data_IF_054057470907
#
_entry.id   IF_054057470907
#
_cell.length_a   1.000
_cell.length_b   1.000
_cell.length_c   1.000
_cell.angle_alpha   90.00
_cell.angle_beta   90.00
_cell.angle_gamma   90.00
#
_symmetry.space_group_name_H-M   'P 1'
#
loop_
_entity.id
_entity.type
_entity.pdbx_description
1 polymer ?
#
# COMPACT_ATOMS: atom_id res chain seq x y z
N UNK A 1 14.90 -0.92 3.28
CA UNK A 1 14.05 -1.56 3.44
C UNK A 1 13.77 -3.25 3.30
N UNK A 2 13.95 -3.32 1.66
CA UNK A 2 13.78 -4.47 1.52
C UNK A 2 14.80 -5.89 2.45
N UNK A 3 16.06 -5.35 1.78
CA UNK A 3 16.91 -6.40 2.31
C UNK A 3 17.03 -6.61 4.01
N UNK A 4 15.90 -5.27 5.13
CA UNK A 4 15.55 -5.50 6.07
C UNK A 4 14.55 -7.10 6.45
N UNK A 5 13.82 -6.43 5.20
CA UNK A 5 12.63 -7.40 5.33
C UNK A 5 13.21 -8.95 5.14
N UNK A 6 13.99 -9.24 4.33
CA UNK A 6 14.85 -10.33 4.29
C UNK A 6 15.76 -10.90 5.00
N UNK A 7 16.52 -10.29 5.39
CA UNK A 7 17.31 -10.78 6.93
C UNK A 7 16.49 -11.28 7.87
N UNK A 8 15.68 -10.42 7.99
CA UNK A 8 14.07 -10.64 9.12
C UNK A 8 13.80 -12.36 8.86
N UNK A 9 13.45 -12.59 7.93
CA UNK A 9 12.53 -13.72 7.17
C UNK A 9 13.93 -15.03 7.38
N UNK A 10 15.19 -14.34 7.37
CA UNK A 10 16.38 -15.72 7.15
C UNK A 10 15.67 -16.53 8.27
N UNK A 11 15.42 -16.04 9.98
CA UNK A 11 15.50 -16.47 10.85
C UNK A 11 14.01 -17.58 11.20
N UNK A 12 13.33 -17.32 10.06
CA UNK A 12 11.93 -18.16 10.39
C UNK A 12 11.90 -19.35 9.16
N UNK A 13 11.50 -20.27 9.54
CA UNK A 13 11.42 -21.55 8.24
C UNK A 13 9.46 -21.23 8.23
N UNK A 14 8.92 -21.48 7.03
CA UNK A 14 7.86 -21.00 6.48
C UNK A 14 7.15 -22.30 6.27
N UNK A 15 7.92 -23.37 6.15
CA UNK A 15 7.61 -24.50 5.44
C UNK A 15 6.11 -25.08 6.01
N UNK A 16 5.21 -25.35 4.66
CA UNK A 16 3.57 -25.44 4.85
C UNK A 16 3.71 -26.89 5.46
N UNK A 17 4.50 -27.73 4.89
CA UNK A 17 4.68 -29.50 5.51
C UNK A 17 4.65 -29.22 7.10
N UNK A 18 5.88 -28.22 7.41
CA UNK A 18 5.78 -28.09 9.10
C UNK A 18 5.13 -27.56 9.93
N UNK A 19 4.47 -26.23 9.20
CA UNK A 19 3.05 -25.30 9.78
C UNK A 19 1.39 -25.79 9.65
N UNK A 20 1.99 -26.37 8.42
CA UNK A 20 0.66 -27.36 8.61
C UNK A 20 -0.37 -25.63 8.35
N UNK A 21 -0.23 -24.49 7.98
CA UNK A 21 -0.60 -23.29 7.46
C UNK A 21 -0.97 -23.12 6.48
N UNK A 22 -2.20 -23.76 5.78
CA UNK A 22 -2.70 -23.46 4.20
C UNK A 22 -3.27 -21.88 4.66
N UNK A 23 -3.24 -21.06 5.41
CA UNK A 23 -3.30 -19.84 5.57
C UNK A 23 -3.03 -18.26 5.87
N UNK A 24 -1.38 -19.17 5.26
CA UNK A 24 -0.64 -18.03 5.46
C UNK A 24 -0.60 -16.70 4.60
N UNK A 25 -1.64 -17.14 3.25
CA UNK A 25 -2.31 -15.79 2.65
C UNK A 25 -3.66 -16.36 2.57
N UNK A 26 -4.38 -15.39 2.42
CA UNK A 26 -6.30 -15.80 2.22
C UNK A 26 -6.91 -14.55 1.45
N UNK A 27 -8.14 -14.86 1.06
CA UNK A 27 -8.70 -14.01 -0.07
C UNK A 27 -8.69 -12.40 -0.25
N UNK A 28 -8.73 -12.42 1.27
CA UNK A 28 -9.13 -10.56 1.74
C UNK A 28 -7.38 -10.06 2.30
N UNK A 29 -6.22 -10.50 1.76
CA UNK A 29 -4.89 -10.30 1.41
C UNK A 29 -4.28 -10.16 0.06
N UNK A 30 -4.77 -8.65 -0.01
CA UNK A 30 -4.07 -7.90 -1.04
C UNK A 30 -3.48 -6.48 -0.94
N UNK A 31 -2.90 -6.11 -1.65
CA UNK A 31 -1.64 -4.86 -1.30
C UNK A 31 -2.77 -3.60 -1.04
N UNK A 32 -4.07 -3.38 -1.42
CA UNK A 32 -4.80 -1.86 -0.88
C UNK A 32 -5.28 -2.86 0.32
N UNK A 33 -5.85 -3.69 0.56
CA UNK A 33 -6.77 -4.26 2.07
C UNK A 33 -5.71 -4.33 3.28
N UNK A 34 -4.32 -5.04 3.06
CA UNK A 34 -3.16 -5.22 3.74
C UNK A 34 -2.82 -3.44 4.13
N UNK A 35 -2.25 -2.52 3.61
CA UNK A 35 -1.84 -1.55 3.70
C UNK A 35 -3.18 -0.52 4.30
N UNK A 36 -4.19 -0.75 3.86
CA UNK A 36 -5.22 0.20 5.05
C UNK A 36 -5.47 -0.78 6.19
N UNK A 37 -5.77 -1.91 6.28
CA UNK A 37 -5.87 -2.63 7.79
C UNK A 37 -4.67 -2.57 8.51
N UNK A 38 -3.30 -2.07 8.39
CA UNK A 38 -2.27 -1.84 8.95
C UNK A 38 -2.71 -0.17 9.35
N UNK A 39 -2.97 0.58 8.72
CA UNK A 39 -3.07 1.67 8.98
C UNK A 39 -4.16 2.05 9.76
N UNK A 40 -5.17 0.96 9.72
CA UNK A 40 -6.15 1.89 11.21
C UNK A 40 -5.77 0.75 12.13
N UNK A 41 -4.76 -0.28 12.47
CA UNK A 41 -4.58 -0.92 13.28
C UNK A 41 -3.05 0.18 14.03
N UNK A 42 -2.13 0.56 13.45
CA UNK A 42 -1.76 1.50 14.27
C UNK A 42 -2.34 2.50 14.77
N UNK A 43 -3.17 3.55 13.89
CA UNK A 43 -4.27 4.64 14.37
C UNK A 43 -4.38 4.07 15.52
N UNK A 44 -5.57 2.83 15.74
CA UNK A 44 -6.46 1.96 16.74
C UNK A 44 -5.42 2.30 18.12
N UNK A 45 -4.23 1.60 17.86
CA UNK A 45 -2.78 1.22 18.50
C UNK A 45 -2.84 2.60 19.36
N UNK A 46 -2.38 3.39 18.44
CA UNK A 46 -1.81 4.91 18.94
C UNK A 46 -2.82 5.98 20.02
N UNK A 47 -4.19 5.70 19.75
CA UNK A 47 -5.60 6.52 19.95
C UNK A 47 -5.71 5.86 21.29
N UNK A 48 -5.43 4.72 21.41
CA UNK A 48 -6.05 4.08 22.87
C UNK A 48 -4.87 3.26 23.45
N UNK A 49 -3.40 4.04 23.43
CA UNK A 49 -2.50 3.92 24.28
C UNK A 49 -2.18 2.29 24.24
N UNK A 50 -2.42 1.12 23.51
CA UNK A 50 -2.70 -0.35 23.74
C UNK A 50 -1.59 -1.33 22.84
N UNK A 51 -1.00 -2.15 23.47
CA UNK A 51 0.18 -2.76 22.93
C UNK A 51 -0.78 -4.41 22.41
N UNK A 52 -1.81 -4.39 23.04
CA UNK A 52 -2.72 -5.63 22.58
C UNK A 52 -4.26 -5.37 21.91
N UNK A 53 -4.39 -6.18 20.90
CA UNK A 53 -5.62 -5.63 20.04
C UNK A 53 -6.17 -6.82 19.59
N UNK A 54 -7.86 -7.08 19.24
CA UNK A 54 -8.53 -7.84 18.08
C UNK A 54 -8.84 -7.58 16.89
N UNK A 55 -9.10 -7.99 15.75
CA UNK A 55 -9.64 -7.83 14.72
C UNK A 55 -10.94 -6.98 14.98
N UNK A 56 -11.67 -7.14 15.76
CA UNK A 56 -12.85 -6.59 16.45
C UNK A 56 -12.78 -5.10 16.98
N UNK A 57 -11.66 -4.95 17.45
CA UNK A 57 -11.42 -3.21 18.05
C UNK A 57 -11.25 -2.79 16.94
N UNK A 58 -10.34 -3.14 16.08
CA UNK A 58 -9.56 -2.43 14.89
C UNK A 58 -11.55 -2.03 14.42
N UNK A 59 -11.86 -2.81 13.61
CA UNK A 59 -12.95 -2.93 12.89
C UNK A 59 -14.15 -1.71 13.30
N UNK A 60 -14.18 -1.54 14.32
CA UNK A 60 -15.16 -1.25 15.00
C UNK A 60 -15.04 0.09 15.69
N UNK A 61 -13.69 0.69 15.23
CA UNK A 61 -13.51 2.03 15.68
C UNK A 61 -13.74 2.68 14.14
N UNK A 62 -14.00 4.16 14.70
CA UNK A 62 -14.60 5.35 13.98
C UNK A 62 -13.55 5.32 12.34
N UNK A 63 -12.65 5.58 13.03
CA UNK A 63 -11.26 5.95 11.89
C UNK A 63 -11.43 4.73 11.06
N UNK A 64 -11.51 3.23 11.21
CA UNK A 64 -11.27 2.09 10.04
C UNK A 64 -12.95 2.67 9.59
N UNK A 65 -14.00 2.64 10.15
CA UNK A 65 -15.62 2.28 9.60
C UNK A 65 -15.52 3.44 8.41
N UNK A 66 -15.38 4.76 8.52
CA UNK A 66 -15.45 5.61 7.77
C UNK A 66 -14.43 5.29 6.55
N UNK A 67 -13.26 4.99 6.93
CA UNK A 67 -12.32 4.43 5.69
C UNK A 67 -12.83 3.72 4.67
N UNK A 68 -13.46 2.28 5.36
CA UNK A 68 -13.59 1.16 4.60
C UNK A 68 -14.46 1.52 4.22
N UNK A 69 -15.74 2.46 4.61
CA UNK A 69 -17.17 2.87 3.63
C UNK A 69 -16.34 3.31 2.46
N UNK A 70 -15.90 4.35 2.80
CA UNK A 70 -15.25 5.80 1.81
C UNK A 70 -14.96 5.22 0.17
N UNK A 71 -13.90 3.93 0.85
CA UNK A 71 -12.95 3.58 0.02
C UNK A 71 -13.06 2.16 -0.67
N UNK A 72 -13.66 1.25 0.09
CA UNK A 72 -14.51 -0.15 -0.66
C UNK A 72 -15.78 -0.12 -0.60
N UNK A 73 -16.39 0.89 -0.34
CA UNK A 73 -18.20 0.91 -0.69
C UNK A 73 -18.93 -0.17 0.35
N UNK A 74 -18.28 -0.28 1.49
CA UNK A 74 -18.64 -1.04 2.43
C UNK A 74 -19.89 -0.34 2.99
N UNK A 75 -20.67 -1.64 3.61
CA UNK A 75 -21.72 -1.16 4.62
C UNK A 75 -20.70 -0.82 6.20
N UNK A 76 -22.07 -0.08 6.72
CA UNK A 76 -21.74 0.66 8.32
C UNK A 76 -21.01 -0.92 8.94
N UNK A 77 -20.45 -1.02 10.12
CA UNK A 77 -20.05 -2.05 10.72
C UNK A 77 -20.67 -2.97 11.43
N UNK A 78 -21.83 -1.51 12.05
CA UNK A 78 -23.00 -2.11 12.79
C UNK A 78 -24.25 -2.77 11.93
N UNK A 79 -24.20 -2.84 10.70
CA UNK A 79 -24.94 -3.31 9.59
C UNK A 79 -24.94 -4.91 10.20
N UNK A 80 -26.20 -5.81 11.02
CA UNK A 80 -25.77 -7.18 10.95
C UNK A 80 -25.42 -8.13 9.85
N UNK A 81 -26.08 -7.46 8.45
CA UNK A 81 -25.64 -7.90 7.58
C UNK A 81 -24.15 -7.95 7.24
N UNK A 82 -23.36 -6.57 7.14
CA UNK A 82 -21.66 -6.87 7.02
C UNK A 82 -21.04 -7.36 8.29
N UNK A 83 -20.66 -8.19 9.49
CA UNK A 83 -20.52 -8.93 10.33
C UNK A 83 -19.57 -9.74 9.70
N UNK A 84 -19.64 -10.56 8.91
CA UNK A 84 -19.05 -11.81 8.63
C UNK A 84 -18.07 -11.41 7.47
N UNK A 85 -18.70 -9.82 6.80
CA UNK A 85 -17.83 -9.81 5.43
C UNK A 85 -16.34 -9.20 6.03
N UNK A 86 -16.72 -8.00 7.57
CA UNK A 86 -16.22 -7.47 7.75
C UNK A 86 -15.24 -7.99 8.76
N UNK A 87 -15.51 -9.36 9.50
CA UNK A 87 -14.72 -10.06 10.22
C UNK A 87 -13.57 -10.71 9.34
N UNK A 88 -13.65 -11.00 8.04
CA UNK A 88 -12.40 -11.89 6.83
C UNK A 88 -11.73 -10.45 6.46
N UNK A 89 -12.43 -9.41 6.27
CA UNK A 89 -11.42 -8.24 6.05
C UNK A 89 -10.46 -7.67 7.01
N UNK A 90 -10.75 -7.60 7.98
CA UNK A 90 -9.92 -7.15 8.87
C UNK A 90 -8.73 -9.04 9.60
N UNK A 91 -9.78 -9.51 9.70
CA UNK A 91 -9.14 -11.03 10.33
C UNK A 91 -7.75 -11.56 9.48
N UNK A 92 -8.67 -11.49 8.36
CA UNK A 92 -7.51 -12.32 7.32
C UNK A 92 -6.04 -11.73 6.77
N UNK A 93 -5.91 -10.40 6.75
CA UNK A 93 -4.63 -9.46 6.60
C UNK A 93 -3.96 -9.88 8.04
N UNK A 94 -4.56 -9.54 9.64
CA UNK A 94 -4.09 -9.47 10.63
C UNK A 94 -3.59 -10.93 10.84
N UNK A 95 -4.18 -12.18 10.44
CA UNK A 95 -3.38 -13.58 10.66
C UNK A 95 -2.49 -13.56 9.45
N UNK A 96 -2.42 -13.17 8.35
CA UNK A 96 -1.33 -13.37 6.94
C UNK A 96 -0.04 -12.65 8.02
N UNK A 97 -0.20 -11.52 8.91
CA UNK A 97 1.15 -10.85 9.35
C UNK A 97 1.39 -11.73 10.64
N UNK A 98 0.56 -12.53 11.30
CA UNK A 98 1.10 -13.36 12.31
C UNK A 98 2.09 -14.64 11.89
N UNK A 99 1.12 -14.92 10.46
CA UNK A 99 1.76 -16.13 9.51
C UNK A 99 3.20 -15.54 9.24
N UNK A 100 3.67 -14.69 8.67
CA UNK A 100 5.05 -13.53 8.75
C UNK A 100 5.49 -13.64 9.64
N UNK A 101 5.15 -13.83 10.75
CA UNK A 101 6.03 -13.21 12.13
C UNK A 101 6.18 -11.95 12.66
N UNK A 102 5.25 -11.18 11.94
CA UNK A 102 4.99 -9.79 12.00
C UNK A 102 4.57 -9.39 13.01
N UNK A 103 3.71 -10.21 13.64
CA UNK A 103 2.78 -9.88 14.82
C UNK A 103 2.44 -11.03 15.28
N UNK A 104 2.23 -11.02 16.79
CA UNK A 104 2.22 -12.28 17.19
C UNK A 104 0.84 -12.34 17.88
N UNK A 105 0.19 -14.18 17.30
CA UNK A 105 -1.42 -14.03 17.50
C UNK A 105 -1.12 -15.10 18.94
N UNK A 106 -2.31 -14.73 19.80
CA UNK A 106 -2.58 -15.41 21.13
C UNK A 106 -3.78 -15.46 21.01
N UNK A 107 -4.57 -16.89 20.91
CA UNK A 107 -5.66 -17.48 21.15
C UNK A 107 -6.27 -17.26 23.30
N UNK A 108 -6.96 -16.79 23.17
CA UNK A 108 -7.96 -16.97 24.67
C UNK A 108 -9.21 -17.04 24.47
N UNK A 109 -9.68 -18.43 24.51
CA UNK A 109 -10.91 -18.63 24.73
C UNK A 109 -11.59 -19.02 22.96
N UNK A 110 -12.48 -18.12 22.59
CA UNK A 110 -12.65 -18.08 21.29
C UNK A 110 -12.33 -16.85 20.91
N UNK A 111 -11.72 -16.33 21.25
CA UNK A 111 -10.94 -14.51 20.33
C UNK A 111 -9.86 -14.99 20.76
N UNK A 112 -8.98 -14.23 19.43
CA UNK A 112 -7.61 -13.83 19.03
C UNK A 112 -7.48 -12.39 19.08
N UNK A 113 -6.26 -12.45 19.70
CA UNK A 113 -5.00 -11.59 20.50
C UNK A 113 -4.08 -11.08 19.65
N UNK A 114 -3.86 -9.88 19.11
CA UNK A 114 -2.73 -9.91 18.23
C UNK A 114 -1.81 -8.92 19.33
N UNK A 115 -0.16 -9.11 19.12
CA UNK A 115 0.84 -7.65 19.48
C UNK A 115 1.87 -7.71 18.53
N UNK A 116 2.25 -6.41 18.67
CA UNK A 116 3.12 -6.42 17.26
C UNK A 116 4.28 -6.53 17.50
N UNK A 117 5.20 -7.64 16.79
CA UNK A 117 6.30 -7.92 17.06
C UNK A 117 7.64 -6.92 16.02
N UNK A 118 7.34 -7.28 14.79
CA UNK A 118 7.85 -5.46 14.21
C UNK A 118 7.27 -4.74 13.54
N UNK A 119 7.52 -3.46 14.42
CA UNK A 119 6.52 -2.35 14.47
C UNK A 119 7.27 -1.70 13.22
N UNK A 120 8.30 -1.36 12.24
CA UNK A 120 8.86 -0.82 11.72
C UNK A 120 8.79 -1.96 10.11
N UNK A 121 8.77 -2.88 9.94
CA UNK A 121 7.97 -3.68 9.03
C UNK A 121 6.56 -3.29 8.75
N UNK A 122 5.80 -3.50 9.93
CA UNK A 122 4.51 -2.86 10.05
C UNK A 122 3.94 -1.33 9.27
N UNK A 123 5.18 -0.58 10.19
CA UNK A 123 4.89 0.61 9.41
C UNK A 123 4.95 0.74 8.39
N UNK A 124 6.47 0.16 7.35
CA UNK A 124 6.76 0.05 6.40
C UNK A 124 5.47 -0.43 5.14
N UNK A 125 4.65 -1.36 5.51
CA UNK A 125 3.70 -2.07 4.61
C UNK A 125 2.85 -1.06 4.64
N UNK A 126 2.25 -0.41 5.61
CA UNK A 126 1.53 0.76 6.03
C UNK A 126 1.13 2.06 5.17
N UNK A 127 2.25 2.17 5.02
CA UNK A 127 2.69 3.44 4.35
C UNK A 127 2.32 3.88 2.13
N UNK A 128 2.37 2.84 1.63
CA UNK A 128 1.63 2.73 0.32
C UNK A 128 1.54 1.72 0.12
N UNK A 129 -0.12 0.68 -0.45
CA UNK A 129 0.43 0.02 -1.11
C UNK A 129 1.30 -1.14 -2.30
N UNK A 130 2.18 -0.33 -2.93
CA UNK A 130 3.54 -0.15 -3.32
C UNK A 130 4.50 -1.51 -2.17
N UNK A 131 4.47 -0.82 -0.95
CA UNK A 131 5.48 -1.71 0.38
C UNK A 131 4.64 -3.07 0.72
N UNK A 132 3.19 -2.51 0.20
CA UNK A 132 2.22 -3.91 0.73
C UNK A 132 2.92 -4.84 -0.47
N UNK A 133 3.05 -4.83 -1.21
CA UNK A 133 3.18 -5.70 -2.40
C UNK A 133 4.49 -5.97 -2.47
N UNK A 134 5.30 -4.95 -2.37
CA UNK A 134 6.76 -5.58 -2.24
C UNK A 134 6.97 -6.31 -0.88
N UNK A 135 6.41 -6.46 0.28
CA UNK A 135 6.68 -7.23 1.14
C UNK A 135 5.63 -8.79 0.92
N UNK A 136 4.96 -8.77 0.33
CA UNK A 136 3.91 -10.10 -0.01
C UNK A 136 4.81 -10.22 -1.25
N UNK A 137 5.47 -10.18 -1.93
CA UNK A 137 6.16 -10.84 -2.72
C UNK A 137 7.60 -11.08 -2.34
N UNK A 138 8.24 -10.69 -1.26
CA UNK A 138 9.34 -11.58 -0.66
C UNK A 138 8.84 -12.72 0.68
N UNK A 139 7.64 -12.35 1.54
CA UNK A 139 6.63 -12.98 2.42
C UNK A 139 6.10 -14.36 1.48
N UNK A 140 5.98 -14.48 0.33
CA UNK A 140 5.14 -15.40 -0.49
C UNK A 140 6.23 -16.17 -1.27
N UNK A 141 7.66 -15.22 -1.83
CA UNK A 141 8.56 -16.47 -2.00
C UNK A 141 9.39 -17.49 -1.26
N UNK A 142 9.35 -16.81 -0.36
CA UNK A 142 10.15 -17.21 0.67
C UNK A 142 8.93 -18.71 1.34
N UNK A 143 8.32 -18.47 1.31
CA UNK A 143 7.22 -19.28 2.11
C UNK A 143 7.00 -20.60 0.72
N UNK A 144 7.48 -20.59 -0.63
CA UNK A 144 7.00 -21.30 -1.49
C UNK A 144 8.67 -22.06 -1.28
N UNK A 145 9.47 -20.95 -1.29
CA UNK A 145 10.80 -21.63 -1.37
C UNK A 145 10.96 -23.10 -0.17
N UNK A 146 11.04 -22.21 0.87
CA UNK A 146 11.08 -22.97 2.22
C UNK A 146 9.87 -24.43 1.93
N UNK A 147 8.51 -24.06 1.48
CA UNK A 147 7.72 -25.43 0.83
C UNK A 147 8.32 -26.13 0.13
N UNK A 148 9.53 -26.30 -0.68
CA UNK A 148 10.62 -26.69 -1.74
C UNK A 148 9.55 -27.16 -2.83
N UNK A 149 8.55 -25.48 -3.11
CA UNK A 149 7.36 -25.87 -4.13
C UNK A 149 7.89 -24.55 -5.09
N UNK A 150 8.65 -23.50 -4.53
CA UNK A 150 8.62 -22.63 -5.46
C UNK A 150 9.49 -22.81 -7.10
N UNK A 151 10.01 -24.09 -7.60
CA UNK A 151 10.29 -24.23 -8.84
C UNK A 151 8.80 -24.87 -9.61
N UNK A 152 7.78 -24.89 -9.30
CA UNK A 152 6.53 -25.35 -9.89
C UNK A 152 5.86 -23.70 -10.51
N UNK A 153 6.49 -22.73 -9.68
CA UNK A 153 5.70 -21.08 -10.17
C UNK A 153 7.22 -20.40 -11.05
N UNK A 154 8.57 -21.14 -10.88
CA UNK A 154 9.79 -20.53 -11.69
C UNK A 154 9.60 -21.56 -13.12
N UNK A 155 9.01 -22.27 -12.82
CA UNK A 155 8.67 -23.12 -14.01
C UNK A 155 8.05 -22.51 -15.14
N UNK A 156 6.54 -21.74 -14.45
CA UNK A 156 5.65 -21.44 -14.80
C UNK A 156 6.23 -19.62 -15.73
N UNK A 157 6.85 -19.36 -14.25
CA UNK A 157 7.55 -17.15 -14.49
C UNK A 157 8.63 -17.73 -16.41
N UNK A 158 9.01 -18.73 -16.36
CA UNK A 158 10.04 -18.91 -17.56
C UNK A 158 9.61 -19.20 -18.45
N UNK A 159 8.00 -20.26 -18.53
CA UNK A 159 7.17 -20.66 -19.82
C UNK A 159 6.01 -19.93 -19.44
N UNK A 160 5.36 -18.93 -19.37
CA UNK A 160 4.08 -18.93 -19.51
C UNK A 160 3.08 -19.30 -20.44
N UNK A 161 2.67 -20.81 -20.69
CA UNK A 161 1.77 -21.21 -20.97
C UNK A 161 0.55 -21.60 -20.16
N UNK A 162 -0.26 -21.79 -20.91
CA UNK A 162 -1.79 -22.30 -20.59
C UNK A 162 -1.29 -23.99 -20.01
N UNK A 163 -0.79 -24.61 -20.76
CA UNK A 163 -0.31 -26.15 -20.28
C UNK A 163 0.64 -26.06 -18.99
N UNK A 164 1.64 -25.05 -18.52
CA UNK A 164 2.26 -25.17 -17.62
C UNK A 164 1.62 -24.11 -16.63
N UNK A 165 0.26 -23.18 -16.53
CA UNK A 165 -0.33 -23.01 -15.50
C UNK A 165 -1.20 -23.77 -15.44
N UNK A 166 -1.98 -24.43 -16.09
CA UNK A 166 -2.87 -25.43 -15.44
C UNK A 166 -2.18 -26.71 -14.71
N UNK A 167 -0.73 -27.17 -15.33
CA UNK A 167 -0.07 -28.07 -14.37
C UNK A 167 0.39 -27.57 -12.94
N UNK A 168 0.88 -25.81 -12.71
CA UNK A 168 1.10 -24.97 -11.48
C UNK A 168 0.09 -25.42 -10.77
N UNK A 169 -1.28 -25.21 -11.26
CA UNK A 169 -2.41 -25.21 -10.65
C UNK A 169 -3.04 -26.31 -9.63
N UNK A 170 -2.46 -27.10 -10.05
CA UNK A 170 -3.07 -29.19 -10.06
C UNK A 170 -2.03 -29.07 -9.13
N UNK A 171 -0.75 -28.70 -9.19
CA UNK A 171 0.48 -29.72 -8.28
C UNK A 171 0.32 -28.51 -7.16
N UNK A 172 -0.31 -27.51 -7.23
CA UNK A 172 -0.25 -25.97 -5.97
C UNK A 172 -1.76 -27.26 -5.43
N UNK A 173 -2.94 -26.89 -6.06
CA UNK A 173 -3.95 -27.60 -4.97
C UNK A 173 -3.33 -28.69 -4.44
N UNK A 174 -2.83 -30.09 -5.23
CA UNK A 174 -2.57 -31.48 -4.76
C UNK A 174 -1.73 -31.51 -3.13
N UNK A 175 -0.52 -29.98 -2.97
CA UNK A 175 0.67 -29.70 -2.27
C UNK A 175 -0.02 -29.64 -0.64
N UNK A 176 -1.22 -27.67 -1.25
CA UNK A 176 -2.00 -27.52 -0.09
C UNK A 176 -3.10 -28.20 0.72
N UNK A 177 -3.47 -29.71 0.06
CA UNK A 177 -4.73 -30.34 -0.15
C UNK A 177 -3.94 -31.10 1.16
N UNK A 178 -2.43 -31.85 0.59
CA UNK A 178 -1.59 -32.93 1.15
C UNK A 178 -1.38 -33.02 2.64
N UNK A 179 -0.84 -31.01 2.12
CA UNK A 179 0.09 -31.00 3.93
C UNK A 179 -0.75 -29.70 4.89
N UNK A 180 -1.82 -29.45 4.54
CA UNK A 180 -3.02 -28.86 5.33
C UNK A 180 -4.58 -29.30 6.05
N UNK A 181 -4.61 -28.31 6.81
CA UNK A 181 -6.36 -28.95 7.07
C UNK A 181 -7.50 -28.47 5.91
N UNK A 182 -7.00 -27.60 5.09
CA UNK A 182 -7.80 -27.63 3.60
C UNK A 182 -8.10 -28.98 3.04
N UNK A 183 -9.46 -29.53 2.78
CA UNK A 183 -9.78 -30.52 2.03
C UNK A 183 -10.49 -30.79 1.04
N UNK A 184 -10.54 -29.44 0.88
CA UNK A 184 -11.37 -29.03 -0.63
C UNK A 184 -10.78 -27.97 -1.74
N UNK A 185 -10.64 -28.00 -3.04
CA UNK A 185 -10.09 -27.82 -4.09
C UNK A 185 -10.87 -26.09 -4.29
N UNK A 186 -12.08 -25.82 -3.68
CA UNK A 186 -12.43 -24.64 -3.95
C UNK A 186 -12.09 -23.21 -3.29
N UNK A 187 -11.75 -23.90 -1.60
CA UNK A 187 -10.65 -22.85 -0.78
C UNK A 187 -9.74 -22.48 -1.14
N UNK A 188 -8.66 -23.08 -1.75
CA UNK A 188 -7.19 -23.50 -2.67
C UNK A 188 -7.56 -22.57 -3.56
N UNK A 189 -8.54 -22.60 -4.68
CA UNK A 189 -8.76 -22.31 -5.87
C UNK A 189 -9.12 -20.52 -5.85
N UNK A 190 -9.39 -20.22 -4.59
CA UNK A 190 -10.10 -18.64 -4.35
C UNK A 190 -8.31 -18.35 -3.63
N UNK A 191 -7.57 -18.94 -2.81
CA UNK A 191 -6.39 -18.09 -2.63
C UNK A 191 -5.33 -18.34 -3.57
N UNK A 192 -5.14 -19.39 -4.42
CA UNK A 192 -3.81 -19.65 -5.30
C UNK A 192 -3.87 -18.36 -6.56
N UNK A 193 -4.94 -17.88 -6.86
CA UNK A 193 -4.84 -15.98 -7.69
C UNK A 193 -4.45 -14.76 -6.76
N UNK A 194 -4.18 -14.86 -5.64
CA UNK A 194 -3.83 -14.34 -4.83
C UNK A 194 -2.29 -13.91 -4.47
N UNK A 195 -1.81 -15.10 -4.63
CA UNK A 195 -0.34 -15.70 -4.91
C UNK A 195 0.09 -15.42 -5.93
N UNK A 196 -0.66 -16.25 -6.78
CA UNK A 196 0.23 -16.00 -8.49
C UNK A 196 0.47 -14.70 -9.06
N UNK A 197 -0.87 -14.10 -9.14
CA UNK A 197 -1.11 -12.64 -9.56
C UNK A 197 0.13 -11.99 -8.69
N UNK A 198 0.17 -11.56 -7.35
CA UNK A 198 1.57 -10.83 -6.45
C UNK A 198 2.54 -11.19 -7.03
N UNK A 199 2.92 -12.69 -7.41
CA UNK A 199 4.53 -12.89 -8.18
C UNK A 199 4.45 -12.37 -9.43
N UNK A 200 3.47 -12.60 -10.13
CA UNK A 200 3.38 -11.99 -11.73
C UNK A 200 3.27 -11.07 -12.14
N UNK A 201 2.77 -9.87 -11.24
CA UNK A 201 3.04 -8.42 -11.49
C UNK A 201 4.91 -8.22 -11.22
N UNK A 202 5.09 -8.34 -9.98
CA UNK A 202 6.68 -7.98 -9.50
C UNK A 202 7.41 -8.40 -11.09
N UNK A 203 7.11 -9.66 -11.97
CA UNK A 203 7.58 -10.14 -12.70
C UNK A 203 7.57 -9.53 -13.96
N UNK A 204 6.61 -8.77 -14.16
CA UNK A 204 5.59 -8.66 -15.34
C UNK A 204 5.66 -10.17 -16.49
N UNK A 205 4.91 -10.81 -15.51
CA UNK A 205 4.41 -12.24 -16.08
C UNK A 205 2.78 -12.14 -16.48
N UNK A 206 2.67 -13.06 -17.00
CA UNK A 206 1.54 -14.03 -17.06
C UNK A 206 0.84 -14.84 -15.59
N UNK A 207 -0.57 -14.27 -15.25
CA UNK A 207 -0.92 -14.76 -14.15
C UNK A 207 -2.16 -15.65 -14.16
N UNK A 208 -3.15 -14.89 -13.74
CA UNK A 208 -4.61 -15.72 -13.66
C UNK A 208 -5.78 -14.64 -14.00
N UNK A 209 -7.05 -14.55 -14.60
CA UNK A 209 -7.93 -13.94 -14.69
C UNK A 209 -9.09 -14.83 -14.41
N UNK A 210 -10.14 -14.77 -12.73
CA UNK A 210 -11.17 -15.51 -13.03
C UNK A 210 -10.59 -16.78 -13.14
N UNK A 211 -9.67 -17.37 -12.78
CA UNK A 211 -9.04 -18.48 -12.06
C UNK A 211 -8.75 -19.60 -13.16
N UNK A 212 -8.46 -18.85 -14.61
CA UNK A 212 -7.88 -19.33 -16.11
C UNK A 212 -6.84 -18.58 -16.23
N UNK A 213 -5.95 -18.80 -16.96
CA UNK A 213 -4.97 -17.95 -17.36
C UNK A 213 -5.27 -17.61 -18.67
N UNK A 214 -4.27 -16.08 -17.87
CA UNK A 214 -4.64 -14.28 -18.02
C UNK A 214 -3.74 -14.16 -19.66
N UNK A 215 -4.52 -13.60 -20.74
CA UNK A 215 -4.42 -13.31 -22.17
C UNK A 215 -2.86 -12.52 -21.99
N UNK A 216 -3.11 -11.36 -21.10
CA UNK A 216 -2.19 -10.58 -20.88
C UNK A 216 -1.33 -10.31 -19.84
N UNK A 217 -0.46 -9.77 -19.67
CA UNK A 217 0.38 -9.79 -18.21
C UNK A 217 -0.11 -9.36 -17.22
N UNK A 218 -0.32 -9.50 -16.07
CA UNK A 218 -0.86 -9.38 -14.78
C UNK A 218 -0.59 -7.89 -14.61
N UNK A 219 -2.04 -6.88 -14.70
CA UNK A 219 -1.82 -5.21 -13.97
C UNK A 219 -1.78 -5.21 -12.89
N UNK A 220 -1.84 -3.88 -12.07
CA UNK A 220 -2.16 -3.61 -11.00
C UNK A 220 -3.99 -3.78 -10.23
N UNK A 221 -4.36 -3.65 -11.71
CA UNK A 221 -5.95 -3.84 -11.14
C UNK A 221 -6.38 -5.31 -10.77
N UNK A 222 -5.47 -6.29 -11.08
CA UNK A 222 -5.85 -7.34 -10.82
C UNK A 222 -5.21 -7.66 -9.34
N UNK A 223 -4.75 -7.29 -9.19
CA UNK A 223 -4.20 -6.96 -7.82
C UNK A 223 -4.71 -6.69 -6.20
N UNK A 224 -5.66 -5.68 -6.69
CA UNK A 224 -6.23 -4.91 -5.55
C UNK A 224 -7.97 -5.69 -5.71
N UNK A 225 -8.45 -5.24 -4.40
CA UNK A 225 -9.57 -6.05 -3.65
C UNK A 225 -10.96 -5.52 -4.70
N UNK A 226 -10.85 -4.31 -4.48
CA UNK A 226 -12.01 -3.77 -4.93
C UNK A 226 -12.07 -2.35 -5.67
N UNK A 227 -11.07 -2.59 -6.77
CA UNK A 227 -10.72 -1.30 -7.88
C UNK A 227 -11.66 -1.69 -8.88
N UNK A 228 -13.33 -0.83 -9.16
CA UNK A 228 -13.91 -2.04 -9.81
C UNK A 228 -13.84 -0.90 -11.17
N UNK A 229 -13.39 -1.53 -12.14
CA UNK A 229 -14.03 -0.60 -13.32
C UNK A 229 -15.28 -0.58 -13.61
N UNK A 230 -16.11 0.67 -13.82
CA UNK A 230 -17.37 0.93 -14.63
C UNK A 230 -18.11 -0.17 -14.57
N UNK A 231 -17.31 -0.57 -15.53
CA UNK A 231 -17.88 -2.08 -16.23
C UNK A 231 -18.06 -3.31 -15.22
N UNK A 232 -17.91 -3.36 -14.11
CA UNK A 232 -17.82 -4.34 -13.43
C UNK A 232 -19.16 -3.71 -12.31
N UNK A 233 -19.63 -2.72 -12.59
CA UNK A 233 -20.84 -2.06 -11.68
C UNK A 233 -22.20 -2.81 -12.34
N UNK A 234 -22.85 -3.46 -11.72
CA UNK A 234 -23.98 -4.45 -12.03
C UNK A 234 -25.24 -3.25 -12.78
N UNK A 235 -25.84 -3.79 -13.31
CA UNK A 235 -27.17 -2.42 -14.12
C UNK A 235 -28.30 -2.70 -13.02
N UNK A 236 -29.07 -1.87 -12.55
CA UNK A 236 -30.18 -2.02 -12.02
C UNK A 236 -31.27 -2.19 -12.78
N UNK A 237 -32.29 -3.37 -12.47
CA UNK A 237 -33.83 -3.56 -13.17
C UNK A 237 -34.28 -2.30 -13.85
N UNK A 238 -34.61 -1.98 -14.91
CA UNK A 238 -35.58 -0.82 -15.51
C UNK A 238 -34.72 0.09 -16.02
N UNK A 239 -33.31 -0.07 -15.02
CA UNK A 239 -32.50 0.84 -15.44
C UNK A 239 -31.75 1.28 -17.30
N UNK A 240 -31.51 2.53 -18.04
CA UNK A 240 -31.68 2.59 -19.05
C UNK A 240 -30.00 2.25 -19.23
N UNK A 241 -29.22 2.11 -20.41
CA UNK A 241 -27.98 1.73 -20.72
C UNK A 241 -27.12 2.92 -20.41
N UNK A 242 -28.14 4.57 -20.89
CA UNK A 242 -27.11 5.66 -20.46
C UNK A 242 -27.21 6.31 -18.75
N UNK A 243 -28.16 5.65 -18.58
CA UNK A 243 -28.30 5.92 -16.94
C UNK A 243 -27.12 5.24 -16.03
N UNK A 244 -27.35 3.93 -16.61
CA UNK A 244 -26.15 2.99 -15.92
C UNK A 244 -24.94 3.46 -16.46
N UNK A 245 -24.37 3.79 -17.21
CA UNK A 245 -22.99 4.56 -17.81
C UNK A 245 -22.97 5.63 -16.67
N UNK A 246 -23.42 6.78 -16.63
CA UNK A 246 -23.39 7.68 -15.92
C UNK A 246 -23.19 7.22 -14.60
N UNK A 247 -24.16 6.70 -13.82
CA UNK A 247 -24.03 6.28 -12.52
C UNK A 247 -22.53 5.02 -12.31
N UNK A 248 -22.64 4.07 -13.28
CA UNK A 248 -21.31 3.24 -12.77
C UNK A 248 -19.92 4.57 -13.19
N UNK A 249 -19.68 5.59 -13.79
CA UNK A 249 -18.87 6.50 -13.54
C UNK A 249 -19.29 7.26 -12.35
N UNK A 250 -19.67 7.70 -12.06
CA UNK A 250 -20.34 8.42 -10.69
C UNK A 250 -19.67 7.80 -10.06
N UNK A 251 -19.75 6.35 -9.76
CA UNK A 251 -19.76 5.48 -8.34
C UNK A 251 -17.92 5.36 -8.58
N UNK A 252 -17.46 5.34 -9.53
CA UNK A 252 -16.26 4.69 -9.66
C UNK A 252 -15.45 6.18 -9.60
N UNK A 253 -15.48 7.56 -10.09
CA UNK A 253 -14.94 8.84 -9.59
C UNK A 253 -14.96 9.07 -7.79
N UNK A 254 -16.42 8.49 -7.74
CA UNK A 254 -16.56 8.99 -5.83
C UNK A 254 -14.90 8.10 -5.24
N UNK A 255 -15.43 6.98 -5.72
CA UNK A 255 -14.52 5.69 -5.23
C UNK A 255 -12.62 6.28 -5.15
N UNK A 256 -12.36 7.14 -6.18
CA UNK A 256 -10.89 7.27 -6.34
C UNK A 256 -10.79 8.56 -5.86
N UNK A 257 -11.64 9.62 -5.27
CA UNK A 257 -11.81 10.89 -5.05
C UNK A 257 -11.54 10.45 -3.59
N UNK A 258 -12.20 9.76 -2.88
CA UNK A 258 -12.25 9.56 -1.35
C UNK A 258 -11.07 8.38 -1.23
N UNK A 259 -10.48 7.91 -2.57
CA UNK A 259 -9.22 6.85 -1.92
C UNK A 259 -7.96 8.37 -2.09
N UNK A 260 -8.21 9.15 -3.14
CA UNK A 260 -7.06 10.15 -2.82
C UNK A 260 -6.93 11.27 -1.76
N UNK A 261 -8.43 11.70 -0.99
CA UNK A 261 -8.69 12.17 0.22
C UNK A 261 -7.87 11.63 1.29
N UNK A 262 -8.27 10.20 1.58
CA UNK A 262 -7.31 9.14 2.35
C UNK A 262 -6.22 9.09 2.15
N UNK A 263 -5.63 9.12 1.20
CA UNK A 263 -4.06 8.56 0.93
C UNK A 263 -3.38 9.80 1.58
N UNK A 264 -3.73 11.53 0.76
CA UNK A 264 -3.14 12.67 1.18
C UNK A 264 -3.24 12.97 2.87
N UNK A 265 -4.95 12.73 3.49
CA UNK A 265 -4.67 12.79 4.76
C UNK A 265 -3.33 12.03 5.72
N UNK A 266 -3.81 10.75 4.82
CA UNK A 266 -2.59 9.63 5.47
C UNK A 266 -1.22 9.91 5.25
N UNK A 267 -0.62 10.38 4.13
CA UNK A 267 0.47 10.91 3.50
C UNK A 267 1.00 12.35 4.93
N UNK A 268 0.03 13.41 5.05
CA UNK A 268 -0.02 13.91 6.06
C UNK A 268 0.25 14.16 7.43
N UNK A 269 -0.25 12.94 8.02
CA UNK A 269 -0.01 12.53 9.55
C UNK A 269 1.43 12.05 9.48
N UNK A 270 1.96 10.98 8.44
CA UNK A 270 3.08 10.64 8.43
C UNK A 270 3.91 11.53 8.52
N UNK A 271 4.49 12.22 8.10
CA UNK A 271 5.03 13.74 7.71
C UNK A 271 4.80 13.99 9.11
N UNK A 272 4.16 14.64 9.67
CA UNK A 272 3.40 15.46 10.97
C UNK A 272 4.19 14.68 11.83
N UNK A 273 3.98 13.02 12.34
CA UNK A 273 4.89 12.18 13.12
C UNK A 273 6.25 11.72 13.02
N UNK A 274 6.77 11.53 11.40
CA UNK A 274 8.06 11.67 11.01
C UNK A 274 8.67 13.27 11.76
N UNK A 275 8.67 13.97 11.52
CA UNK A 275 9.03 15.49 11.81
C UNK A 275 8.84 16.46 12.81
N UNK A 276 7.47 15.71 13.71
CA UNK A 276 7.10 16.43 14.50
C UNK A 276 6.74 17.86 14.54
N UNK A 277 7.35 18.75 15.31
CA UNK A 277 7.15 20.15 14.93
C UNK A 277 8.34 20.72 14.50
N UNK A 278 9.18 20.34 13.58
CA UNK A 278 10.50 20.69 13.25
C UNK A 278 10.15 20.96 11.69
N UNK A 279 10.28 21.58 11.15
CA UNK A 279 10.76 22.19 10.33
C UNK A 279 11.44 21.27 9.08
N UNK A 280 11.46 20.88 7.72
CA UNK A 280 12.15 20.40 7.38
C UNK A 280 12.74 21.43 6.48
N UNK A 281 12.92 22.73 6.39
CA UNK A 281 13.79 23.37 5.56
C UNK A 281 14.19 24.15 6.82
N UNK A 282 15.22 24.35 6.94
CA UNK A 282 16.60 24.97 7.65
C UNK A 282 16.86 26.85 7.21
N UNK A 283 16.19 28.01 7.30
CA UNK A 283 16.13 28.90 6.87
C UNK A 283 15.85 30.14 8.54
N UNK A 284 15.70 31.42 8.27
CA UNK A 284 15.68 32.29 9.35
C UNK A 284 14.27 32.19 9.67
N UNK A 285 13.51 31.76 8.70
CA UNK A 285 12.14 31.58 8.85
C UNK A 285 11.66 30.11 9.53
N UNK A 286 12.59 29.51 9.85
CA UNK A 286 12.41 28.11 10.69
C UNK A 286 12.04 28.39 12.36
N UNK A 287 11.47 29.12 12.91
CA UNK A 287 11.72 29.65 13.77
C UNK A 287 10.09 29.41 14.74
N UNK A 288 9.81 28.98 15.32
CA UNK A 288 8.85 28.10 15.84
C UNK A 288 7.96 26.72 15.28
N UNK A 289 6.87 26.54 16.00
CA UNK A 289 6.53 25.29 15.22
C UNK A 289 5.94 25.02 14.09
N UNK A 290 6.39 24.18 13.58
CA UNK A 290 5.98 23.73 12.13
C UNK A 290 4.98 22.77 12.20
N UNK A 291 3.61 23.40 11.41
CA UNK A 291 2.66 22.90 11.24
C UNK A 291 2.09 22.53 10.26
N UNK A 292 2.30 22.97 9.34
CA UNK A 292 2.10 23.33 8.02
C UNK A 292 2.23 22.25 7.15
N UNK A 293 1.44 21.82 6.34
CA UNK A 293 1.87 21.26 5.69
C UNK A 293 1.75 21.53 3.85
N UNK A 294 2.98 21.51 3.10
CA UNK A 294 3.08 22.65 1.46
C UNK A 294 3.30 21.37 1.12
N UNK A 295 2.44 21.57 -0.26
CA UNK A 295 2.88 21.11 -1.52
C UNK A 295 4.26 21.35 -2.48
N UNK A 296 5.26 21.02 -2.61
CA UNK A 296 6.32 21.46 -3.08
C UNK A 296 5.53 21.63 -4.69
N UNK A 297 4.93 20.84 -5.38
CA UNK A 297 4.29 20.97 -6.37
C UNK A 297 2.46 21.35 -6.15
N UNK A 298 2.44 21.97 -6.48
CA UNK A 298 0.71 22.45 -6.23
C UNK A 298 -0.64 21.25 -6.69
N UNK A 299 -1.44 20.99 -6.08
CA UNK A 299 -1.98 20.01 -6.02
C UNK A 299 -3.09 20.44 -6.82
N UNK A 300 -3.57 21.51 -7.39
CA UNK A 300 -4.48 21.78 -8.62
C UNK A 300 -3.40 21.62 -9.76
N UNK A 301 -2.59 22.12 -9.86
CA UNK A 301 -1.91 21.91 -10.77
C UNK A 301 -1.32 20.42 -11.58
N UNK A 302 -0.54 19.76 -10.09
CA UNK A 302 -0.40 18.25 -10.09
C UNK A 302 -1.03 17.62 -9.49
N UNK A 303 -2.35 16.93 -10.05
CA UNK A 303 -3.24 16.16 -8.82
C UNK A 303 -2.99 15.16 -9.10
N UNK A 304 -1.71 14.33 -9.88
CA UNK A 304 -1.72 12.75 -9.85
C UNK A 304 -0.39 13.12 -8.95
N UNK A 305 0.49 13.65 -8.64
CA UNK A 305 1.31 13.73 -7.25
C UNK A 305 0.89 14.41 -6.14
N UNK A 306 -0.38 14.94 -5.67
CA UNK A 306 -0.64 15.74 -5.02
C UNK A 306 -0.84 14.68 -3.33
N UNK A 307 -0.85 12.97 -3.44
CA UNK A 307 -0.60 12.80 -2.14
C UNK A 307 0.26 11.74 -2.39
N UNK A 308 1.56 11.75 -3.41
CA UNK A 308 3.09 11.44 -2.68
C UNK A 308 3.84 12.31 -1.44
N UNK A 309 4.29 11.69 -0.74
CA UNK A 309 4.66 12.11 0.52
C UNK A 309 6.08 13.00 -0.11
N UNK A 310 7.11 12.39 -0.80
CA UNK A 310 7.82 12.71 -1.63
C UNK A 310 7.45 14.58 -2.23
N UNK A 311 6.04 14.69 -2.25
CA UNK A 311 5.66 16.26 -2.74
C UNK A 311 5.40 16.85 -1.56
N UNK A 312 5.39 16.78 -0.24
CA UNK A 312 4.85 17.11 0.53
C UNK A 312 5.92 17.23 1.85
N UNK A 313 5.80 18.64 2.18
CA UNK A 313 6.90 18.94 3.24
C UNK A 313 6.51 19.89 4.43
N UNK A 314 6.85 19.55 5.64
CA UNK A 314 6.73 20.46 6.85
C UNK A 314 6.65 21.59 6.82
N UNK A 315 6.13 22.70 7.22
CA UNK A 315 7.07 23.89 6.97
C UNK A 315 6.29 24.67 8.77
N UNK A 316 6.84 25.63 8.81
CA UNK A 316 6.76 26.23 10.35
C UNK A 316 5.51 27.70 9.09
N UNK A 317 4.26 28.15 10.41
CA UNK A 317 3.23 29.00 9.28
C UNK A 317 4.27 30.58 8.47
N UNK A 318 4.96 31.07 9.07
CA UNK A 318 6.11 31.59 8.23
C UNK A 318 6.62 31.69 7.14
N UNK A 319 7.43 30.32 7.15
CA UNK A 319 7.94 29.67 5.95
C UNK A 319 6.94 29.69 4.78
N UNK A 320 5.57 29.30 5.20
CA UNK A 320 4.65 28.59 3.99
C UNK A 320 3.66 29.58 3.49
N UNK A 321 3.63 30.55 4.31
CA UNK A 321 2.51 31.86 3.85
C UNK A 321 3.34 32.73 3.50
N UNK A 322 4.55 33.34 3.74
CA UNK A 322 5.23 34.09 3.13
C UNK A 322 6.20 34.02 2.41
N UNK A 323 6.97 32.61 2.31
CA UNK A 323 8.52 32.08 1.40
C UNK A 323 7.68 31.39 0.68
N UNK A 324 6.65 30.08 0.71
CA UNK A 324 6.56 29.51 -0.11
C UNK A 324 5.80 30.45 -1.36
N UNK A 325 4.46 30.88 -0.59
CA UNK A 325 3.61 31.33 -1.13
C UNK A 325 3.31 33.06 -1.39
N UNK A 326 4.10 33.51 -2.52
CA UNK A 326 4.53 34.92 -2.31
C UNK A 326 3.18 35.91 -1.92
N UNK A 327 3.37 36.70 -1.13
CA UNK A 327 2.24 37.80 -0.53
C UNK A 327 0.27 36.94 -0.14
N UNK A 328 0.85 35.58 0.53
CA UNK A 328 0.23 34.76 0.87
C UNK A 328 -1.15 34.43 0.07
N UNK A 329 -0.39 34.12 -1.13
CA UNK A 329 -1.23 33.62 -2.22
C UNK A 329 -1.06 32.82 -2.41
N UNK A 330 -1.93 31.62 -2.31
CA UNK A 330 -1.69 30.00 -2.18
C UNK A 330 -1.86 29.63 -4.05
N UNK A 331 -1.99 30.27 -4.57
CA UNK A 331 -2.32 30.02 -6.06
C UNK A 331 -0.83 30.35 -6.49
N UNK A 332 -0.10 31.05 -6.06
CA UNK A 332 1.73 31.50 -6.46
C UNK A 332 2.69 30.00 -5.82
N UNK A 333 3.17 29.74 -6.20
CA UNK A 333 4.66 29.19 -5.66
C UNK A 333 6.05 30.48 -6.24
N UNK A 334 6.79 31.03 -4.91
CA UNK A 334 7.87 30.88 -4.93
C UNK A 334 8.89 29.67 -5.79
N UNK A 335 9.66 30.23 -6.60
CA UNK A 335 10.36 29.32 -7.33
C UNK A 335 11.45 28.96 -6.29
N UNK A 336 12.24 29.73 -6.36
CA UNK A 336 13.61 29.94 -5.30
C UNK A 336 13.34 29.28 -4.26
N UNK A 337 12.11 29.63 -3.28
CA UNK A 337 11.47 28.74 -1.85
C UNK A 337 11.48 27.04 -2.21
N UNK A 338 10.43 26.64 -3.98
CA UNK A 338 10.47 25.64 -4.17
C UNK A 338 11.59 24.63 -4.23
N UNK A 339 12.78 25.34 -5.08
CA UNK A 339 13.93 24.66 -4.77
C UNK A 339 14.62 24.03 -3.78
N UNK A 340 14.54 25.11 -2.71
CA UNK A 340 15.02 24.65 -1.10
C UNK A 340 13.90 23.92 -0.35
N UNK A 341 13.02 23.53 -1.20
CA UNK A 341 11.92 22.41 -0.49
C UNK A 341 12.32 21.11 -1.06
N UNK A 342 12.99 20.97 -2.33
CA UNK A 342 13.14 19.72 -3.33
C UNK A 342 14.65 19.95 -2.39
N UNK A 343 15.25 20.65 -2.19
CA UNK A 343 16.61 20.49 -1.64
C UNK A 343 16.60 19.77 -0.01
N UNK A 344 15.55 20.02 0.62
CA UNK A 344 15.29 19.60 2.20
C UNK A 344 14.65 18.58 2.13
N UNK A 345 13.68 18.29 0.96
CA UNK A 345 13.29 17.00 0.72
C UNK A 345 14.10 15.83 0.52
N UNK A 346 14.89 15.99 -0.40
CA UNK A 346 15.93 15.00 -0.86
C UNK A 346 16.70 14.67 0.72
N UNK A 347 17.53 15.30 1.24
CA UNK A 347 17.71 15.08 2.72
C UNK A 347 17.23 14.18 3.64
N UNK A 348 15.35 14.89 3.50
CA UNK A 348 15.30 14.00 4.29
C UNK A 348 14.42 12.21 4.00
N UNK A 349 14.65 12.25 2.70
CA UNK A 349 14.39 10.81 1.67
C UNK A 349 16.01 10.29 2.26
N UNK A 350 16.93 10.74 2.26
CA UNK A 350 17.98 10.37 2.79
C UNK A 350 18.06 9.78 4.32
N UNK A 351 17.42 10.63 4.88
CA UNK A 351 17.71 9.94 6.33
C UNK A 351 16.56 9.13 6.85
N UNK A 352 14.99 9.21 6.19
CA UNK A 352 14.08 8.42 6.53
C UNK A 352 13.65 7.75 5.24
N UNK A 353 14.87 6.59 4.77
CA UNK A 353 14.86 5.88 3.37
C UNK A 353 13.75 4.70 4.15
N UNK A 354 13.54 4.37 4.96
CA UNK A 354 12.41 3.76 5.22
C UNK A 354 10.95 4.14 4.84
N UNK A 355 10.73 5.08 5.00
CA UNK A 355 9.26 5.74 5.21
C UNK A 355 9.13 6.10 3.52
N UNK A 356 9.94 7.17 3.49
CA UNK A 356 10.41 7.77 1.96
C UNK A 356 10.70 7.28 0.79
N UNK A 357 10.86 7.16 -0.56
CA UNK A 357 11.45 6.61 -1.57
C UNK A 357 12.16 7.36 -2.97
N UNK A 358 13.31 7.10 -2.96
CA UNK A 358 13.86 7.97 -3.81
C UNK A 358 13.05 7.83 -5.61
N UNK A 359 12.76 6.74 -6.02
CA UNK A 359 11.69 6.25 -7.08
C UNK A 359 10.59 7.23 -7.11
N UNK A 360 9.85 7.31 -6.09
CA UNK A 360 8.67 8.01 -6.26
C UNK A 360 8.89 10.03 -6.13
N UNK A 361 10.34 10.63 -5.13
CA UNK A 361 10.87 11.47 -5.81
C UNK A 361 11.21 11.63 -6.54
N UNK A 362 12.42 11.21 -7.72
CA UNK A 362 12.70 11.30 -9.00
C UNK A 362 11.37 11.21 -9.99
N UNK A 363 9.77 10.54 -9.58
CA UNK A 363 8.92 10.74 -10.53
C UNK A 363 7.71 11.80 -9.92
N UNK A 364 8.07 12.61 -9.07
CA UNK A 364 7.42 13.84 -8.65
C UNK A 364 8.55 14.77 -9.40
N UNK A 365 9.39 14.79 -8.89
CA UNK A 365 10.39 15.71 -10.06
C UNK A 365 10.12 15.60 -11.28
N UNK A 366 9.93 14.61 -12.27
CA UNK A 366 9.59 14.15 -13.53
C UNK A 366 8.18 14.97 -13.53
N UNK A 367 6.94 14.93 -12.79
CA UNK A 367 5.64 15.86 -13.17
C UNK A 367 6.08 16.58 -12.99
N UNK A 368 6.53 17.41 -11.86
CA UNK A 368 6.38 18.66 -11.59
C UNK A 368 7.37 19.79 -12.21
N UNK A 369 8.98 19.07 -12.91
CA UNK A 369 9.50 19.69 -13.70
C UNK A 369 10.06 19.16 -15.17
N UNK A 370 8.82 18.19 -15.45
CA UNK A 370 9.04 17.80 -16.78
C UNK A 370 10.24 17.26 -17.20
N UNK A 371 11.28 17.09 -16.18
CA UNK A 371 12.61 16.47 -16.32
C UNK A 371 13.07 15.15 -16.20
N UNK A 372 13.40 14.33 -16.78
CA UNK A 372 13.82 12.74 -15.92
C UNK A 372 15.45 12.44 -15.85
N UNK A 373 15.09 11.95 -14.65
CA UNK A 373 16.29 11.56 -14.30
C UNK A 373 16.46 10.08 -14.31
N UNK A 374 18.31 9.73 -14.31
CA UNK A 374 18.43 8.62 -14.24
C UNK A 374 17.69 7.86 -11.99
N UNK A 375 17.36 6.83 -12.35
CA UNK A 375 17.07 5.85 -11.00
C UNK A 375 18.46 5.59 -10.48
N UNK A 376 19.48 5.29 -10.94
CA UNK A 376 20.92 5.27 -10.24
C UNK A 376 21.28 6.60 -10.17
N UNK A 377 20.90 7.53 -10.01
CA UNK A 377 21.67 9.19 -9.81
C UNK A 377 21.66 9.29 -8.35
N UNK A 378 23.42 9.63 -8.06
CA UNK A 378 23.55 9.69 -6.19
C UNK A 378 22.64 11.33 -5.89
N UNK A 379 22.37 10.89 -4.39
CA UNK A 379 21.80 12.62 -4.34
C UNK A 379 22.44 13.92 -4.41
N UNK A 380 23.61 13.83 -3.99
CA UNK A 380 24.38 14.72 -4.19
C UNK A 380 24.57 15.37 -6.10
N UNK A 381 24.64 14.71 -6.67
CA UNK A 381 24.26 14.86 -8.34
C UNK A 381 23.13 15.37 -8.35
N UNK A 382 21.95 14.84 -7.95
CA UNK A 382 20.83 15.12 -7.96
C UNK A 382 20.26 16.64 -7.40
N UNK A 383 20.99 16.94 -6.49
CA UNK A 383 20.94 18.48 -5.68
C UNK A 383 21.50 19.27 -6.80
N UNK A 384 22.45 19.27 -6.98
CA UNK A 384 23.60 19.70 -8.16
C UNK A 384 22.84 20.21 -9.50
N UNK A 385 21.83 19.35 -10.20
CA UNK A 385 21.72 19.10 -11.03
C UNK A 385 19.93 19.75 -10.97
N UNK A 386 19.16 19.80 -9.97
CA UNK A 386 18.28 20.49 -9.39
C UNK A 386 18.36 22.29 -9.81
N UNK A 387 19.46 22.54 -8.73
CA UNK A 387 20.23 23.92 -8.66
C UNK A 387 20.26 24.49 -10.28
N UNK A 388 20.89 23.64 -10.58
CA UNK A 388 21.39 24.22 -12.24
C UNK A 388 19.70 24.28 -13.31
N UNK A 389 18.91 23.21 -12.67
CA UNK A 389 17.94 23.58 -13.77
C UNK A 389 16.60 24.90 -13.17
N UNK A 390 17.09 25.23 -11.98
CA UNK A 390 16.28 26.76 -11.56
C UNK A 390 16.62 27.89 -11.83
N UNK A 391 18.43 27.63 -11.90
CA UNK A 391 19.15 28.79 -12.19
C UNK A 391 19.01 28.90 -13.69
N UNK A 392 18.46 28.44 -14.56
CA UNK A 392 18.99 28.52 -15.98
C UNK A 392 17.04 29.00 -16.72
N UNK A 393 16.01 28.84 -15.77
CA UNK A 393 14.68 28.39 -16.46
C UNK A 393 14.15 30.08 -15.32
#
# INVERSE_FOLDING_TARGET
MIDKIERYFKHFDFDIRETHNARFLDQKVTPDVLSIVIDCTLTYIQNNNIDEFTSTDIRTSDYSNENIIDIFGKTDVNNPKAKNEYDKFFHQPLKALASAKILKETKRGRQIYFTILNREILEYISVKEKNSLEFLNIYLEKVLRDSSIWHLFENFFNYPTKDNFDFLKVQYEIFIIQHTPINGKTEVRRIFPKILNTLSFKRKKHGTIKGRFSKDIITRDELMYNRRNWKDISKKKGETRKEYELRAKNEVENIKIAYVKYTLNKAKNIIKKLHLTTSEVTDEFANGEATQIHHIFMKSQYPEISSYLENLILLTATQHFTQAHPNNNTSLINKDYQLLCLLAKSESIQRYNHIYSKEDFLYVIKIGLNYVFPNEIEFDELQSRLIEIYNTN
#
